data_IF_459921468520
#
_entry.id   IF_459921468520
#
_cell.length_a   1.000
_cell.length_b   1.000
_cell.length_c   1.000
_cell.angle_alpha   90.00
_cell.angle_beta   90.00
_cell.angle_gamma   90.00
#
_symmetry.space_group_name_H-M   'P 1'
#
loop_
_entity.id
_entity.type
_entity.pdbx_description
1 polymer ?
#
# COMPACT_ATOMS: atom_id res chain seq x y z
N UNK A 1 5.27 11.74 25.02
CA UNK A 1 5.79 10.62 24.65
C UNK A 1 5.09 9.36 25.50
N UNK A 2 4.44 9.53 26.31
CA UNK A 2 3.59 8.07 27.10
C UNK A 2 2.35 7.64 26.36
N UNK A 3 1.88 9.38 25.84
CA UNK A 3 0.79 9.04 25.00
C UNK A 3 0.72 8.63 23.63
N UNK A 4 2.23 8.42 22.69
CA UNK A 4 2.79 7.75 21.75
C UNK A 4 2.92 6.01 21.59
N UNK A 5 3.75 6.23 23.17
CA UNK A 5 3.66 4.55 23.75
C UNK A 5 2.52 3.60 24.01
N UNK A 6 1.32 4.31 24.43
CA UNK A 6 -0.16 3.70 24.54
C UNK A 6 -0.62 3.87 23.35
N UNK A 7 -0.64 4.70 22.11
CA UNK A 7 -1.00 4.65 20.87
C UNK A 7 -0.68 3.27 19.44
N UNK A 8 0.74 2.95 20.35
CA UNK A 8 1.41 2.10 19.73
C UNK A 8 1.27 0.57 20.64
N UNK A 9 1.60 1.05 21.79
CA UNK A 9 0.50 -0.62 22.57
C UNK A 9 -0.50 -1.14 22.04
N UNK A 10 -1.12 -0.23 21.50
CA UNK A 10 -3.19 -0.84 20.99
C UNK A 10 -2.92 -0.52 19.71
N UNK A 11 -2.15 -0.28 18.90
CA UNK A 11 -1.75 -0.69 17.52
C UNK A 11 -1.42 -2.04 17.40
N UNK A 12 -0.49 -2.51 18.50
CA UNK A 12 0.70 -3.88 17.92
C UNK A 12 -0.46 -5.28 18.78
N UNK A 13 -1.53 -5.41 18.00
CA UNK A 13 -2.48 -6.14 18.02
C UNK A 13 -1.89 -7.60 17.57
N UNK A 14 -2.59 -9.30 17.61
CA UNK A 14 -2.03 -9.93 16.68
C UNK A 14 -2.82 -10.73 15.91
N UNK A 15 -3.33 -11.59 15.53
CA UNK A 15 -3.91 -12.40 15.24
C UNK A 15 -3.60 -13.86 14.72
N UNK A 16 -4.02 -14.45 14.01
CA UNK A 16 -3.53 -15.79 13.47
C UNK A 16 -2.24 -16.34 13.14
N UNK A 17 -1.78 -15.48 12.24
CA UNK A 17 -0.52 -15.20 11.71
C UNK A 17 0.31 -14.36 12.04
N UNK A 18 0.08 -14.31 13.51
CA UNK A 18 0.81 -13.31 14.35
C UNK A 18 0.72 -11.74 13.77
N UNK A 19 0.45 -11.35 12.66
CA UNK A 19 0.23 -10.24 11.89
C UNK A 19 -0.68 -9.15 12.35
N UNK A 20 -0.69 -7.90 12.48
CA UNK A 20 -1.71 -7.18 13.32
C UNK A 20 -3.22 -6.89 12.42
N UNK A 21 -3.87 -6.96 13.46
CA UNK A 21 -5.85 -6.71 13.39
C UNK A 21 -5.77 -6.04 12.17
N UNK A 22 -6.74 -6.39 11.26
CA UNK A 22 -6.95 -4.96 10.37
C UNK A 22 -8.26 -4.39 11.12
N UNK A 23 -8.95 -4.82 11.62
CA UNK A 23 -10.70 -4.28 12.59
C UNK A 23 -11.17 -3.54 11.23
N UNK A 24 -11.62 -2.36 11.68
CA UNK A 24 -12.71 -1.77 10.37
C UNK A 24 -11.99 -0.93 8.95
N UNK A 25 -10.46 -1.90 9.02
CA UNK A 25 -10.02 -1.04 8.11
C UNK A 25 -8.46 -0.64 8.03
N UNK A 26 -7.17 -0.37 7.52
CA UNK A 26 -6.05 0.07 7.51
C UNK A 26 -6.38 1.17 6.73
N UNK A 27 -5.42 1.49 6.23
CA UNK A 27 -5.09 2.71 5.39
C UNK A 27 -5.79 2.75 4.16
N UNK A 28 -6.28 1.46 3.30
CA UNK A 28 -7.44 1.57 2.48
C UNK A 28 -8.82 0.93 3.49
N UNK A 29 -9.14 1.96 4.28
CA UNK A 29 -10.18 1.95 4.89
C UNK A 29 -11.64 1.74 3.92
N UNK A 30 -11.69 2.04 2.53
CA UNK A 30 -12.88 0.79 2.07
C UNK A 30 -12.86 -0.68 2.07
N UNK A 31 -11.77 -1.28 2.96
CA UNK A 31 -11.41 -3.00 3.12
C UNK A 31 -12.04 -2.85 4.48
N UNK A 32 -13.06 -2.20 4.40
CA UNK A 32 -13.57 -2.67 6.41
C UNK A 32 -14.09 -3.38 5.95
N UNK A 33 -14.72 -4.53 6.14
CA UNK A 33 -15.02 -5.71 5.88
C UNK A 33 -13.72 -7.04 5.98
N UNK A 34 -12.94 -6.64 5.53
CA UNK A 34 -11.70 -8.13 5.84
C UNK A 34 -11.68 -8.70 6.58
N UNK A 35 -11.72 -7.71 7.67
CA UNK A 35 -10.85 -7.65 9.47
C UNK A 35 -12.50 -7.54 10.91
N UNK A 36 -13.63 -7.03 10.07
CA UNK A 36 -14.78 -6.85 10.62
C UNK A 36 -15.09 -7.65 12.16
N UNK A 37 -14.57 -8.87 12.18
CA UNK A 37 -15.21 -9.84 13.14
C UNK A 37 -14.06 -9.72 14.09
N UNK A 38 -12.85 -8.94 14.17
CA UNK A 38 -11.97 -9.17 14.84
C UNK A 38 -10.91 -10.18 14.88
N UNK A 39 -11.30 -10.86 13.27
CA UNK A 39 -9.79 -11.77 13.01
C UNK A 39 -8.91 -11.52 12.27
N UNK A 40 -9.51 -11.10 10.82
CA UNK A 40 -9.00 -10.63 9.86
C UNK A 40 -7.53 -9.77 10.20
N UNK A 41 -6.35 -9.90 9.05
CA UNK A 41 -4.81 -9.28 9.41
C UNK A 41 -4.65 -8.43 8.49
N UNK A 42 -3.89 -7.30 9.03
CA UNK A 42 -3.00 -6.45 7.29
C UNK A 42 -1.59 -6.74 7.23
N UNK A 43 -1.54 -7.32 6.31
CA UNK A 43 -0.03 -7.41 5.70
C UNK A 43 0.97 -5.66 5.97
N UNK A 44 0.07 -5.17 4.80
CA UNK A 44 0.42 -3.29 5.01
C UNK A 44 0.75 -2.97 6.64
N UNK A 45 -0.30 -3.36 7.36
CA UNK A 45 -0.38 -3.04 8.94
C UNK A 45 1.04 -3.34 9.32
N UNK A 46 1.37 -4.16 9.05
CA UNK A 46 2.32 -5.03 9.64
C UNK A 46 3.94 -4.01 9.30
N UNK A 47 3.90 -4.33 8.06
CA UNK A 47 5.14 -3.15 7.11
C UNK A 47 4.46 -1.31 7.83
N UNK A 48 3.83 -1.30 8.16
CA UNK A 48 3.78 0.19 8.49
C UNK A 48 4.18 0.10 10.14
N UNK A 49 3.75 -0.56 10.96
CA UNK A 49 4.12 -1.07 12.31
C UNK A 49 5.87 -1.40 12.61
N UNK A 50 6.31 -1.76 11.39
CA UNK A 50 7.52 -2.65 11.74
C UNK A 50 8.28 -0.82 11.53
N UNK A 51 8.39 -0.31 10.49
CA UNK A 51 8.87 0.69 10.15
C UNK A 51 8.66 1.71 11.15
N UNK A 52 7.58 2.64 11.99
CA UNK A 52 7.27 3.09 12.56
C UNK A 52 8.05 2.80 14.18
N UNK A 53 7.44 1.06 14.56
CA UNK A 53 8.32 1.17 16.23
C UNK A 53 9.47 1.39 15.60
N UNK A 54 10.08 1.07 15.25
CA UNK A 54 11.91 1.04 14.80
C UNK A 54 12.26 2.71 15.09
N UNK A 55 11.66 3.21 14.45
CA UNK A 55 11.69 4.70 14.15
C UNK A 55 11.97 5.69 15.42
N UNK A 56 10.22 5.41 16.16
CA UNK A 56 10.09 5.47 17.49
C UNK A 56 11.15 5.27 18.57
N UNK A 57 11.38 3.50 18.48
CA UNK A 57 12.63 3.54 19.27
C UNK A 57 13.92 3.83 19.40
N UNK A 58 14.04 4.56 17.78
CA UNK A 58 15.53 5.73 17.95
C UNK A 58 15.21 7.03 18.71
N UNK A 59 13.49 7.41 18.71
CA UNK A 59 13.51 8.72 19.16
C UNK A 59 13.62 8.17 21.33
N UNK A 60 12.86 6.87 21.44
CA UNK A 60 13.16 6.53 23.21
C UNK A 60 14.88 6.61 23.65
N UNK A 61 15.63 6.37 22.76
CA UNK A 61 17.16 5.85 22.72
C UNK A 61 17.71 7.63 23.26
N UNK A 62 16.93 8.45 22.41
CA UNK A 62 17.70 9.81 22.32
C UNK A 62 17.02 10.33 23.69
N UNK A 63 16.21 9.69 24.37
CA UNK A 63 15.78 10.52 25.98
C UNK A 63 15.83 9.17 27.12
N UNK A 64 16.91 8.48 26.75
CA UNK A 64 17.39 7.94 27.74
C UNK A 64 16.03 6.42 28.07
N UNK A 65 15.52 6.24 27.06
CA UNK A 65 14.68 5.13 27.58
C UNK A 65 14.57 4.03 26.61
N UNK A 66 15.70 3.34 27.09
CA UNK A 66 16.64 1.75 26.32
C UNK A 66 15.38 0.53 26.44
N UNK A 67 14.94 0.46 27.74
CA UNK A 67 14.02 -0.53 27.84
C UNK A 67 12.62 -0.60 27.21
N UNK A 68 12.07 0.36 26.80
CA UNK A 68 11.21 0.93 26.34
C UNK A 68 11.42 0.41 24.35
N UNK A 69 12.52 1.48 24.10
CA UNK A 69 13.25 1.49 22.68
C UNK A 69 13.94 -0.76 22.41
N UNK A 70 14.23 -1.08 23.53
CA UNK A 70 14.51 -2.35 22.86
C UNK A 70 12.85 -3.12 22.89
N UNK A 71 11.94 -2.91 24.08
CA UNK A 71 10.55 -3.88 23.57
C UNK A 71 10.20 -3.31 22.05
N UNK A 72 9.98 -1.87 21.73
CA UNK A 72 9.47 -1.84 20.35
C UNK A 72 10.23 -2.47 19.07
N UNK A 73 11.57 -2.78 19.56
CA UNK A 73 12.18 -3.00 18.41
C UNK A 73 11.74 -4.71 18.34
N UNK A 74 11.92 -5.65 19.68
CA UNK A 74 11.38 -6.83 19.77
C UNK A 74 10.21 -6.87 19.09
N UNK A 75 9.44 -5.85 19.38
CA UNK A 75 8.41 -6.04 18.35
C UNK A 75 7.99 -6.21 17.10
N UNK A 76 8.81 -4.94 16.64
CA UNK A 76 9.19 -4.84 14.98
C UNK A 76 9.67 -6.17 14.57
N UNK A 77 10.63 -6.69 15.41
CA UNK A 77 11.23 -8.00 14.63
C UNK A 77 10.28 -9.26 14.49
N UNK A 78 9.30 -9.39 15.47
CA UNK A 78 8.11 -10.44 15.42
C UNK A 78 7.59 -10.07 14.33
N UNK A 79 6.85 -8.88 14.15
CA UNK A 79 5.87 -8.85 12.58
C UNK A 79 6.85 -8.91 11.37
N UNK A 80 7.99 -8.79 11.61
CA UNK A 80 9.37 -8.50 10.40
C UNK A 80 9.14 -10.34 9.73
N UNK A 81 9.38 -11.18 11.24
CA UNK A 81 9.54 -12.61 11.13
C UNK A 81 7.99 -13.15 10.37
N UNK A 82 6.90 -13.00 11.37
CA UNK A 82 5.77 -13.56 11.14
C UNK A 82 5.82 -13.21 9.66
N UNK A 83 5.34 -11.90 9.08
CA UNK A 83 5.12 -11.32 7.69
C UNK A 83 6.01 -12.34 6.69
N UNK A 84 7.27 -12.06 6.89
CA UNK A 84 8.36 -12.61 5.88
C UNK A 84 7.52 -14.36 5.92
N UNK A 85 7.33 -15.12 6.98
CA UNK A 85 7.02 -16.34 7.08
C UNK A 85 5.70 -16.73 6.21
N UNK A 86 4.45 -15.62 6.39
CA UNK A 86 3.27 -16.09 6.40
C UNK A 86 2.85 -15.31 5.06
N UNK A 87 3.16 -14.26 4.47
CA UNK A 87 2.60 -13.05 3.98
C UNK A 87 3.28 -12.93 2.43
N UNK A 88 4.34 -14.22 1.91
CA UNK A 88 4.76 -14.14 0.18
C UNK A 88 3.87 -15.05 -0.19
N UNK A 89 3.59 -15.29 -1.27
CA UNK A 89 2.75 -16.26 -2.01
C UNK A 89 3.68 -17.19 -3.04
N UNK A 90 4.97 -16.75 -3.14
CA UNK A 90 5.76 -17.02 -3.83
C UNK A 90 6.14 -16.09 -5.17
N UNK A 91 5.51 -15.12 -5.49
CA UNK A 91 5.38 -13.87 -6.40
C UNK A 91 5.76 -12.88 -6.00
N UNK A 92 4.81 -12.72 -4.83
CA UNK A 92 4.94 -11.19 -4.38
C UNK A 92 4.28 -11.29 -2.68
N UNK A 93 4.19 -9.97 -1.77
CA UNK A 93 3.50 -10.35 -0.37
C UNK A 93 1.73 -9.87 -0.84
N UNK A 94 1.45 -11.11 0.40
CA UNK A 94 -0.35 -10.71 0.27
C UNK A 94 -0.78 -9.31 0.95
N UNK A 95 -2.25 -9.04 0.13
CA UNK A 95 -2.43 -7.69 0.99
C UNK A 95 -2.86 -7.65 2.85
N UNK A 96 -3.75 -8.89 3.03
CA UNK A 96 -4.50 -9.51 4.20
C UNK A 96 -4.94 -10.77 4.30
N UNK A 97 -5.12 -11.26 5.48
CA UNK A 97 -6.23 -11.97 5.66
C UNK A 97 -7.73 -11.61 6.19
N UNK A 98 -8.36 -12.54 5.61
CA UNK A 98 -10.06 -11.99 5.85
C UNK A 98 -10.35 -12.84 7.54
N UNK A 99 -11.36 -12.22 7.61
CA UNK A 99 -11.70 -12.99 9.28
C UNK A 99 -11.81 -14.60 9.45
N UNK A 100 -11.96 -15.14 8.19
CA UNK A 100 -11.99 -16.85 7.86
C UNK A 100 -10.62 -16.90 7.55
N UNK A 101 -9.46 -16.40 7.46
CA UNK A 101 -8.25 -16.99 7.58
C UNK A 101 -8.01 -17.17 5.94
N UNK A 102 -8.63 -16.74 5.05
CA UNK A 102 -8.38 -16.79 3.63
C UNK A 102 -7.43 -15.76 3.07
N UNK A 103 -6.89 -15.75 2.36
CA UNK A 103 -5.70 -14.62 2.13
C UNK A 103 -6.73 -13.56 1.07
N UNK A 104 -5.96 -12.86 1.03
CA UNK A 104 -5.93 -11.65 -0.22
C UNK A 104 -4.85 -11.13 -0.84
N UNK A 105 -4.77 -11.00 -2.07
CA UNK A 105 -3.96 -10.30 -2.95
C UNK A 105 -2.82 -11.67 -2.92
N UNK A 106 -3.47 -12.76 -3.30
CA UNK A 106 -2.38 -13.73 -3.91
C UNK A 106 -2.05 -13.90 -5.64
N UNK A 107 -1.93 -14.38 -6.19
CA UNK A 107 -1.37 -14.44 -7.50
C UNK A 107 -2.93 -15.60 -8.48
N UNK A 108 -3.41 -16.56 -7.18
CA UNK A 108 -4.64 -17.57 -7.66
C UNK A 108 -5.70 -16.20 -7.76
N UNK A 109 -5.69 -15.29 -6.89
CA UNK A 109 -6.97 -14.35 -6.94
C UNK A 109 -7.97 -13.57 -8.25
N UNK A 110 -8.91 -13.27 -8.01
CA UNK A 110 -9.59 -13.27 -9.20
C UNK A 110 -9.51 -11.44 -9.50
N UNK A 111 -9.47 -11.13 -8.35
CA UNK A 111 -9.92 -9.26 -8.22
C UNK A 111 -8.87 -9.10 -6.60
N UNK A 112 -8.23 -8.12 -7.08
CA UNK A 112 -7.38 -7.70 -5.96
C UNK A 112 -6.15 -8.87 -5.94
N UNK A 113 -5.43 -9.00 -7.29
CA UNK A 113 -4.35 -10.57 -7.06
C UNK A 113 -2.97 -9.64 -6.42
N UNK A 114 -2.81 -7.94 -6.66
CA UNK A 114 -1.82 -7.31 -6.40
C UNK A 114 -1.72 -6.35 -5.80
N UNK A 115 -1.09 -5.94 -5.16
CA UNK A 115 -1.69 -4.79 -4.22
C UNK A 115 -0.37 -3.45 -4.42
N UNK A 116 -0.46 -2.54 -4.82
CA UNK A 116 0.91 -1.83 -4.60
C UNK A 116 1.52 -1.03 -3.27
N UNK A 117 0.92 -1.12 -2.40
CA UNK A 117 1.09 -0.70 -1.07
C UNK A 117 1.70 -1.68 -0.21
N UNK A 118 1.26 -2.79 -0.31
CA UNK A 118 1.92 -4.36 0.66
C UNK A 118 3.79 -4.72 0.06
N UNK A 119 3.07 -4.47 -1.49
CA UNK A 119 4.64 -4.52 -2.16
C UNK A 119 5.93 -3.20 -1.74
N UNK A 120 5.57 -2.08 -1.65
CA UNK A 120 6.10 -0.40 -1.97
C UNK A 120 6.42 -1.03 -0.12
N UNK A 121 5.79 -1.17 0.90
CA UNK A 121 6.21 -1.09 2.36
C UNK A 121 7.17 -2.04 2.86
N UNK A 122 7.19 -3.53 1.62
CA UNK A 122 8.02 -4.51 2.22
C UNK A 122 9.40 -3.79 2.08
N UNK A 123 9.27 -2.84 1.49
CA UNK A 123 10.99 -2.40 1.01
C UNK A 123 11.18 -1.57 2.16
N UNK A 124 10.31 -0.42 2.73
CA UNK A 124 10.46 0.45 3.48
C UNK A 124 10.63 -0.13 4.93
N UNK A 125 10.28 -1.54 5.38
CA UNK A 125 10.08 -2.15 6.57
C UNK A 125 11.57 -2.85 6.56
N UNK A 126 11.96 -3.97 6.06
CA UNK A 126 12.57 -4.67 5.42
C UNK A 126 14.08 -4.24 4.90
N UNK A 127 15.12 -5.19 5.82
CA UNK A 127 16.40 -4.91 5.23
C UNK A 127 16.92 -5.57 4.51
N UNK A 128 16.36 -6.67 4.03
CA UNK A 128 16.48 -7.71 3.24
C UNK A 128 15.53 -7.39 2.21
N UNK A 129 15.98 -6.85 1.01
CA UNK A 129 15.58 -6.76 -0.75
C UNK A 129 15.39 -7.23 -1.23
N UNK A 130 15.75 -8.83 -1.20
CA UNK A 130 15.69 -9.76 -2.75
C UNK A 130 14.19 -9.72 -2.68
N UNK A 131 13.39 -10.30 -1.77
CA UNK A 131 12.10 -10.43 -2.04
C UNK A 131 11.22 -9.24 -2.60
N UNK A 132 11.77 -7.89 -1.94
CA UNK A 132 10.99 -6.92 -2.28
C UNK A 132 11.73 -5.93 -3.51
N UNK A 133 12.54 -6.34 -4.37
CA UNK A 133 13.06 -6.32 -5.60
C UNK A 133 12.19 -6.99 -6.62
N UNK A 134 11.92 -8.11 -6.08
CA UNK A 134 11.09 -9.33 -7.42
C UNK A 134 9.59 -8.80 -6.98
N UNK A 135 9.09 -8.20 -5.98
CA UNK A 135 7.94 -8.01 -5.35
C UNK A 135 7.49 -6.41 -6.31
N UNK A 136 8.23 -5.63 -6.38
CA UNK A 136 8.62 -4.50 -7.09
C UNK A 136 8.45 -4.48 -8.30
N UNK A 137 9.37 -5.71 -9.05
CA UNK A 137 9.04 -5.94 -10.56
C UNK A 137 7.55 -6.45 -10.91
N UNK A 138 7.12 -6.97 -10.33
CA UNK A 138 5.59 -7.47 -10.11
C UNK A 138 4.77 -6.17 -9.97
N UNK A 139 5.09 -5.28 -9.42
CA UNK A 139 4.23 -4.11 -9.42
C UNK A 139 4.74 -2.97 -10.58
N UNK A 140 5.61 -3.26 -11.40
CA UNK A 140 5.97 -2.79 -12.14
C UNK A 140 5.37 -3.44 -13.57
N UNK A 141 5.52 -4.71 -13.72
CA UNK A 141 4.63 -5.69 -14.67
C UNK A 141 2.82 -5.81 -14.45
N UNK A 142 2.27 -5.37 -13.60
CA UNK A 142 0.92 -5.14 -13.15
C UNK A 142 0.41 -4.05 -13.00
N UNK A 143 0.84 -3.20 -12.30
CA UNK A 143 0.37 -1.95 -12.39
C UNK A 143 0.87 -0.61 -12.91
N UNK A 144 1.85 -0.82 -13.29
CA UNK A 144 2.66 0.65 -14.33
C UNK A 144 1.77 0.25 -15.64
N UNK A 145 1.26 1.75 -15.93
CA UNK A 145 0.34 1.77 -17.21
C UNK A 145 1.33 3.38 -17.83
N UNK A 146 2.22 3.02 -18.39
CA UNK A 146 3.02 4.30 -18.79
C UNK A 146 2.30 4.68 -20.23
N UNK A 147 1.90 4.08 -20.66
CA UNK A 147 1.11 4.47 -21.73
C UNK A 147 -0.05 5.30 -21.32
N UNK A 148 -0.72 5.26 -20.45
CA UNK A 148 -2.06 5.55 -20.06
C UNK A 148 -1.77 6.83 -18.86
N UNK A 149 -0.01 6.90 -17.97
CA UNK A 149 0.40 7.42 -17.47
C UNK A 149 -0.34 7.31 -16.12
N UNK A 150 -0.24 6.20 -15.78
CA UNK A 150 -0.46 6.21 -14.24
C UNK A 150 -0.12 4.87 -13.52
N UNK A 151 -0.25 4.69 -12.27
CA UNK A 151 0.71 3.54 -11.93
C UNK A 151 -1.14 3.33 -10.55
N UNK A 152 -1.94 1.62 -10.88
CA UNK A 152 -2.93 1.32 -10.49
C UNK A 152 -2.24 0.86 -8.66
N UNK A 153 -3.70 1.48 -7.84
CA UNK A 153 -3.33 1.14 -6.79
C UNK A 153 -3.30 -0.68 -6.23
N UNK A 154 -4.04 -1.40 -7.01
CA UNK A 154 -4.21 -2.75 -7.57
C UNK A 154 -4.75 -3.13 -8.45
N UNK A 155 -4.36 -4.32 -8.80
CA UNK A 155 -5.33 -5.52 -10.09
C UNK A 155 -5.91 -6.53 -9.98
N UNK A 156 -6.80 -7.13 -10.56
CA UNK A 156 -7.70 -6.17 -10.91
C UNK A 156 -8.76 -5.83 -9.82
N UNK A 157 -9.98 -4.85 -10.18
CA UNK A 157 -10.56 -4.11 -9.32
C UNK A 157 -11.30 -5.04 -8.89
N UNK A 158 -11.98 -4.61 -7.70
CA UNK A 158 -13.08 -5.38 -7.19
C UNK A 158 -14.40 -5.24 -8.05
N UNK A 159 -15.45 -5.96 -8.62
CA UNK A 159 -16.62 -6.20 -9.27
C UNK A 159 -17.38 -6.95 -8.41
N UNK A 160 -17.32 -8.18 -9.17
CA UNK A 160 -18.00 -9.99 -8.67
C UNK A 160 -17.16 -10.52 -7.88
N UNK A 161 -16.22 -10.08 -6.72
CA UNK A 161 -16.12 -11.41 -6.10
C UNK A 161 -17.19 -11.17 -4.98
N UNK A 162 -17.37 -12.76 -4.70
CA UNK A 162 -18.44 -13.34 -3.53
C UNK A 162 -18.20 -12.97 -2.11
N UNK A 163 -16.92 -12.65 -1.80
CA UNK A 163 -16.22 -12.25 -0.54
C UNK A 163 -16.03 -11.11 -0.33
N UNK A 164 -17.01 -10.03 0.07
CA UNK A 164 -17.27 -8.92 0.58
C UNK A 164 -15.99 -7.82 0.99
N UNK A 165 -15.18 -7.07 0.57
CA UNK A 165 -13.90 -6.81 1.46
C UNK A 165 -14.40 -5.24 1.91
N UNK A 166 -15.54 -4.62 1.30
CA UNK A 166 -16.37 -3.84 2.04
C UNK A 166 -16.63 -2.42 1.10
N UNK A 167 -16.79 -1.42 1.16
CA UNK A 167 -17.34 -0.45 0.77
C UNK A 167 -16.50 0.24 -0.71
N UNK A 168 -15.46 -0.64 -0.26
CA UNK A 168 -14.19 -0.48 -1.31
C UNK A 168 -15.18 -0.74 -3.13
N UNK A 169 -15.60 -2.31 -2.49
CA UNK A 169 -16.03 -2.65 -3.87
C UNK A 169 -17.87 -1.51 -4.34
N UNK A 170 -17.86 -0.82 -3.59
CA UNK A 170 -18.99 -0.02 -4.58
C UNK A 170 -18.63 1.12 -5.20
N UNK A 171 -17.63 1.36 -4.91
CA UNK A 171 -16.38 2.06 -6.78
C UNK A 171 -16.84 1.61 -7.51
N UNK A 172 -16.43 1.88 -8.41
CA UNK A 172 -16.61 1.50 -10.03
C UNK A 172 -14.72 0.91 -10.79
N UNK A 173 -15.15 0.11 -10.77
CA UNK A 173 -13.89 -0.45 -10.91
C UNK A 173 -12.70 0.37 -11.82
N UNK A 174 -11.48 0.82 -11.76
CA UNK A 174 -11.21 1.76 -11.73
C UNK A 174 -11.14 3.18 -11.40
N UNK A 175 -11.74 3.32 -10.46
CA UNK A 175 -12.17 4.27 -9.50
C UNK A 175 -11.49 4.52 -8.42
N UNK A 176 -11.18 5.56 -7.59
CA UNK A 176 -10.23 6.10 -6.35
C UNK A 176 -9.55 4.42 -6.06
N UNK A 177 -9.90 4.19 -4.42
CA UNK A 177 -9.04 2.73 -4.24
C UNK A 177 -9.19 1.52 -5.08
N UNK A 178 -10.78 1.97 -5.64
CA UNK A 178 -10.97 0.55 -6.88
C UNK A 178 -10.00 0.19 -7.64
N UNK A 179 -8.72 0.10 -7.74
CA UNK A 179 -8.09 -0.36 -8.69
C UNK A 179 -7.65 0.84 -9.55
N UNK A 180 -8.08 1.84 -9.64
CA UNK A 180 -7.40 3.50 -9.80
C UNK A 180 -6.20 3.57 -9.27
N UNK A 181 -5.16 4.76 -10.07
CA UNK A 181 -4.33 5.19 -9.25
C UNK A 181 -4.91 5.72 -7.97
N UNK A 182 -4.27 5.20 -6.87
CA UNK A 182 -4.51 6.54 -5.99
C UNK A 182 -3.34 6.85 -5.64
N UNK A 183 -2.72 8.20 -5.60
CA UNK A 183 -1.66 9.07 -6.09
C UNK A 183 -0.89 8.90 -5.16
N UNK A 184 -1.47 8.63 -3.12
CA UNK A 184 -0.50 8.64 -2.40
C UNK A 184 0.19 6.82 -2.19
N UNK A 185 -0.47 6.14 -2.61
CA UNK A 185 0.25 4.70 -2.99
C UNK A 185 1.29 4.92 -3.99
N UNK A 186 0.56 5.19 -5.35
CA UNK A 186 1.99 5.68 -6.33
C UNK A 186 2.86 6.14 -6.00
N UNK A 187 2.85 7.72 -5.16
CA UNK A 187 4.31 7.77 -4.76
C UNK A 187 4.97 6.98 -3.95
N UNK A 188 4.48 5.96 -2.86
CA UNK A 188 5.40 5.05 -2.09
C UNK A 188 5.99 4.40 -3.27
N UNK A 189 4.99 3.72 -4.83
CA UNK A 189 6.08 3.00 -5.22
C UNK A 189 7.16 3.53 -6.16
N UNK A 190 6.90 4.81 -6.07
CA UNK A 190 8.13 5.63 -7.32
C UNK A 190 9.11 5.61 -6.16
N UNK A 191 8.83 5.99 -4.43
CA UNK A 191 10.15 5.93 -3.74
C UNK A 191 10.27 4.72 -3.08
N UNK A 192 9.98 3.54 -3.77
CA UNK A 192 10.17 2.12 -3.42
C UNK A 192 11.21 1.82 -4.24
N UNK A 193 11.40 1.87 -5.31
CA UNK A 193 12.24 1.79 -6.56
C UNK A 193 13.69 2.52 -5.88
N UNK A 194 13.60 4.16 -5.90
CA UNK A 194 14.75 5.07 -5.32
C UNK A 194 15.06 4.24 -4.27
N UNK A 195 14.67 3.66 -3.22
CA UNK A 195 15.43 2.76 -1.94
C UNK A 195 15.80 1.71 -2.59
N UNK A 196 15.64 1.24 -4.09
CA UNK A 196 16.11 0.00 -4.30
C UNK A 196 17.12 -0.37 -4.55
N UNK A 197 17.54 1.19 -5.11
CA UNK A 197 18.83 1.92 -5.87
C UNK A 197 18.66 2.24 -7.59
N UNK A 198 16.89 1.85 -8.08
CA UNK A 198 16.55 1.95 -9.41
C UNK A 198 16.35 3.38 -9.36
N UNK A 199 17.17 4.40 -9.62
CA UNK A 199 16.91 6.27 -9.97
C UNK A 199 15.77 6.12 -11.08
N UNK A 200 16.63 5.62 -12.02
CA UNK A 200 15.98 5.55 -13.34
C UNK A 200 14.43 5.42 -13.24
N UNK A 201 14.40 4.31 -13.33
CA UNK A 201 12.98 4.09 -13.17
C UNK A 201 11.52 4.53 -12.13
N UNK A 202 12.55 5.14 -10.32
CA UNK A 202 12.23 5.90 -9.74
C UNK A 202 11.52 7.78 -10.21
N UNK A 203 12.51 7.74 -11.02
CA UNK A 203 12.87 9.22 -11.44
C UNK A 203 10.71 9.28 -13.19
N UNK A 204 11.18 8.19 -13.83
CA UNK A 204 9.79 7.65 -14.97
C UNK A 204 8.92 7.53 -13.75
N UNK A 205 8.33 7.21 -12.96
CA UNK A 205 7.59 6.65 -11.80
C UNK A 205 6.89 8.07 -11.35
N UNK A 206 7.56 8.87 -10.74
CA UNK A 206 7.52 10.24 -10.59
C UNK A 206 7.13 11.21 -11.66
N UNK A 207 7.75 10.75 -12.46
CA UNK A 207 7.16 11.87 -14.18
C UNK A 207 5.87 11.76 -14.31
N UNK A 208 5.27 10.13 -14.38
CA UNK A 208 3.77 10.00 -14.41
C UNK A 208 2.86 11.02 -13.69
N UNK A 209 3.29 10.76 -11.98
CA UNK A 209 2.63 11.63 -11.23
C UNK A 209 2.35 13.46 -11.09
N UNK A 210 3.73 13.57 -12.09
CA UNK A 210 3.69 14.94 -11.76
C UNK A 210 2.81 15.94 -12.68
N UNK A 211 1.92 16.97 -12.16
CA UNK A 211 1.07 17.68 -12.53
C UNK A 211 2.01 18.90 -13.86
N UNK A 212 2.95 18.87 -13.93
CA UNK A 212 3.51 19.47 -14.54
C UNK A 212 3.02 18.62 -15.85
N UNK A 213 3.69 17.72 -16.03
CA UNK A 213 3.68 16.72 -17.41
C UNK A 213 1.72 16.31 -17.72
N UNK A 214 1.24 16.76 -16.63
CA UNK A 214 0.00 16.77 -17.21
C UNK A 214 -0.73 18.03 -17.54
N UNK A 215 -0.05 19.08 -17.70
CA UNK A 215 -0.15 20.34 -18.18
C UNK A 215 0.81 20.16 -19.18
N UNK A 216 1.59 19.08 -19.88
CA UNK A 216 2.35 20.02 -20.90
C UNK A 216 1.96 19.97 -22.04
N UNK A 217 1.09 19.39 -22.33
CA UNK A 217 0.00 19.80 -23.83
C UNK A 217 -1.02 20.10 -24.04
N UNK A 218 -1.94 20.31 -24.68
CA UNK A 218 -3.50 20.30 -25.01
C UNK A 218 -4.46 18.79 -24.58
N UNK A 219 -3.31 17.61 -25.51
CA UNK A 219 -3.85 16.39 -25.63
C UNK A 219 -3.72 16.15 -23.67
N UNK A 220 -2.86 16.17 -22.85
CA UNK A 220 -2.41 15.91 -21.71
C UNK A 220 -3.48 16.57 -20.83
N UNK A 221 -3.71 18.00 -21.15
CA UNK A 221 -4.85 18.91 -20.34
C UNK A 221 -6.21 18.17 -20.79
N UNK A 222 -6.34 17.80 -21.87
CA UNK A 222 -8.09 17.25 -22.69
C UNK A 222 -7.95 15.53 -21.41
N UNK A 223 -6.93 15.22 -21.46
CA UNK A 223 -6.82 13.64 -20.79
C UNK A 223 -7.11 13.90 -19.15
N UNK A 224 -6.16 14.59 -18.79
CA UNK A 224 -6.18 14.87 -16.76
C UNK A 224 -7.51 15.71 -16.85
N UNK A 225 -7.71 16.63 -17.06
CA UNK A 225 -8.96 17.48 -17.18
C UNK A 225 -8.85 18.18 -15.27
N UNK A 226 -7.65 18.32 -15.08
CA UNK A 226 -7.74 18.72 -13.63
C UNK A 226 -6.52 19.98 -14.04
N UNK A 227 -7.25 20.96 -12.73
CA UNK A 227 -5.89 22.26 -13.08
C UNK A 227 -4.65 21.77 -13.40
N UNK A 228 -3.66 22.46 -13.97
CA UNK A 228 -2.14 21.81 -14.17
C UNK A 228 -1.30 21.71 -13.00
N UNK A 229 -1.57 22.31 -11.87
CA UNK A 229 -0.76 22.31 -10.83
C UNK A 229 -1.22 21.73 -9.55
N UNK A 230 -2.27 21.36 -9.22
CA UNK A 230 -3.10 20.57 -8.72
C UNK A 230 -2.77 18.92 -9.09
N UNK A 231 -2.28 17.88 -8.27
CA UNK A 231 -2.21 16.74 -8.18
C UNK A 231 -3.46 15.97 -7.50
N UNK A 232 -4.19 15.55 -8.23
CA UNK A 232 -5.39 14.98 -7.93
C UNK A 232 -5.26 13.47 -6.81
N UNK A 233 -6.15 13.12 -5.92
CA UNK A 233 -6.14 12.39 -5.11
C UNK A 233 -6.02 10.71 -6.44
N UNK A 234 -6.92 10.79 -7.05
CA UNK A 234 -7.17 9.65 -7.50
C UNK A 234 -6.97 10.05 -9.04
N UNK A 235 -6.43 8.98 -10.08
CA UNK A 235 -6.71 9.21 -11.17
C UNK A 235 -7.41 7.93 -12.07
N UNK A 236 -8.15 7.97 -13.00
CA UNK A 236 -8.48 7.24 -13.36
C UNK A 236 -8.24 6.00 -14.34
N UNK A 237 -8.48 4.70 -13.99
CA UNK A 237 -8.01 3.70 -15.16
C UNK A 237 -9.53 2.95 -16.15
N UNK A 238 -10.39 3.18 -15.23
CA UNK A 238 -11.72 3.40 -16.07
C UNK A 238 -12.13 3.33 -17.09
N UNK A 239 -11.93 2.85 -18.39
CA UNK A 239 -12.48 3.34 -19.81
C UNK A 239 -13.99 4.33 -20.14
N UNK A 240 -14.43 5.19 -20.75
CA UNK A 240 -13.37 5.65 -21.65
C UNK A 240 -12.74 6.84 -20.71
N UNK A 241 -12.19 6.94 -19.57
CA UNK A 241 -12.28 8.31 -18.89
C UNK A 241 -10.58 7.68 -18.37
N UNK A 242 -9.71 6.58 -18.79
CA UNK A 242 -8.40 6.67 -18.43
C UNK A 242 -7.39 7.96 -18.51
N UNK A 243 -6.89 8.07 -17.56
CA UNK A 243 -5.53 9.47 -17.18
C UNK A 243 -6.64 10.42 -16.64
N UNK A 244 -7.69 10.58 -16.82
CA UNK A 244 -8.63 12.11 -16.17
C UNK A 244 -8.40 11.68 -14.33
N UNK A 245 -8.06 12.94 -13.80
CA UNK A 245 -7.89 13.07 -12.67
C UNK A 245 -9.72 13.06 -12.25
N UNK A 246 -9.20 12.33 -10.56
CA UNK A 246 -10.74 12.70 -10.08
C UNK A 246 -10.77 13.42 -9.00
N UNK A 247 -10.70 12.93 -7.89
CA UNK A 247 -10.82 13.87 -6.43
C UNK A 247 -9.39 14.07 -6.47
N UNK A 248 -9.39 15.79 -6.25
CA UNK A 248 -8.10 16.69 -5.87
C UNK A 248 -7.94 16.75 -4.26
N UNK A 249 -6.56 16.86 -4.13
CA UNK A 249 -6.11 17.38 -2.48
C UNK A 249 -5.99 18.93 -3.10
N UNK A 250 -6.19 19.80 -2.13
CA UNK A 250 -6.17 20.98 -1.80
C UNK A 250 -5.05 21.66 -0.41
#
# INVERSE_FOLDING_TARGET
LEHCLRALRRACTSGRNSLPLMGGGDWNDGMNRVGVKGQGESVWLAWFLIDTLRRFAATLRRVGQEDEAASLEARAEEYATAATASAWDGEWYLRAYYDDGSPLGTHADLECRIDSIAQSWSVFALSDHERGRGAMRKVDEHLVRDEDGLIRLFTPAFDRTERDPGYIKGYLPGVRENGGQYTHGAIWTAWAFALLGDGDRAHELYQLLSPVRHGASAAAVGRYKVEPYVIAADVYSLEPHVGRGGWTWY
#
